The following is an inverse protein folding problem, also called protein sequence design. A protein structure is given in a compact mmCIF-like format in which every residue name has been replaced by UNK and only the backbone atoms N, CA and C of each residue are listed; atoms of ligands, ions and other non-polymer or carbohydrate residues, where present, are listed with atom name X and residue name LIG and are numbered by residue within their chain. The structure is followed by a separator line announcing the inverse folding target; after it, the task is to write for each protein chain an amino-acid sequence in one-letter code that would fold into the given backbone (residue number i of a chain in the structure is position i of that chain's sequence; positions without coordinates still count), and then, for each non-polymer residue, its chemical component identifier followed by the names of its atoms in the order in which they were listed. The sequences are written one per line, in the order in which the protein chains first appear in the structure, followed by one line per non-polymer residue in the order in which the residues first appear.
data_IF_309821804236
#
_entry.id   IF_309821804236
#
_cell.length_a   1.000
_cell.length_b   1.000
_cell.length_c   1.000
_cell.angle_alpha   90.00
_cell.angle_beta   90.00
_cell.angle_gamma   90.00
#
_symmetry.space_group_name_H-M   'P 1'
#
loop_
_entity.id
_entity.type
_entity.pdbx_description
1 polymer ?
#
# COMPACT_ATOMS: atom_id res chain seq x y z
N UNK A 1 -24.64 8.89 9.88
CA UNK A 1 -25.68 8.82 8.68
C UNK A 1 -25.39 10.33 7.49
N UNK A 2 -24.72 11.25 8.16
CA UNK A 2 -23.93 12.56 6.95
C UNK A 2 -22.65 12.26 5.96
N UNK A 3 -21.65 11.46 7.04
CA UNK A 3 -20.49 10.56 6.43
C UNK A 3 -20.66 9.60 6.04
N UNK A 4 -21.60 8.33 5.88
CA UNK A 4 -22.28 7.64 5.44
C UNK A 4 -22.51 8.14 3.95
N UNK A 5 -22.86 8.88 3.41
CA UNK A 5 -24.09 9.83 2.41
C UNK A 5 -23.03 10.34 1.52
N UNK A 6 -21.76 10.93 2.08
CA UNK A 6 -20.41 11.55 1.46
C UNK A 6 -19.78 10.34 1.30
N UNK A 7 -19.54 9.39 1.54
CA UNK A 7 -19.08 7.76 1.21
C UNK A 7 -19.40 7.37 0.46
N UNK A 8 -20.88 7.46 0.06
CA UNK A 8 -21.71 7.15 -0.99
C UNK A 8 -21.03 7.96 -2.50
N UNK A 9 -21.11 9.11 -2.67
CA UNK A 9 -20.73 10.20 -3.90
C UNK A 9 -19.55 9.49 -3.63
N UNK A 10 -18.42 9.43 -2.89
CA UNK A 10 -17.22 9.63 -3.24
C UNK A 10 -16.64 8.39 -3.18
N UNK A 11 -16.93 7.12 -3.23
CA UNK A 11 -16.99 5.61 -3.35
C UNK A 11 -17.33 5.50 -5.12
N UNK A 12 -18.29 6.18 -5.62
CA UNK A 12 -18.79 6.01 -6.92
C UNK A 12 -17.64 6.77 -7.81
N UNK A 13 -17.41 7.96 -7.90
CA UNK A 13 -16.36 8.67 -8.52
C UNK A 13 -14.95 7.42 -8.39
N UNK A 14 -14.35 7.05 -7.26
CA UNK A 14 -13.19 6.37 -7.34
C UNK A 14 -13.33 5.04 -7.97
N UNK A 15 -14.70 4.42 -8.24
CA UNK A 15 -15.07 3.05 -8.59
C UNK A 15 -15.19 3.13 -9.95
N UNK A 16 -15.27 4.04 -10.50
CA UNK A 16 -15.56 4.64 -12.17
C UNK A 16 -13.88 5.09 -12.46
N UNK A 17 -13.27 5.67 -11.81
CA UNK A 17 -11.94 6.34 -11.98
C UNK A 17 -10.64 5.10 -12.39
N UNK A 18 -11.21 3.83 -11.20
CA UNK A 18 -10.65 2.61 -11.32
C UNK A 18 -10.76 1.74 -12.66
N UNK A 19 -11.74 1.31 -12.62
CA UNK A 19 -12.49 0.50 -13.57
C UNK A 19 -12.07 1.00 -14.90
N UNK A 20 -12.48 2.54 -15.47
CA UNK A 20 -11.95 3.40 -16.49
C UNK A 20 -10.46 2.87 -16.87
N UNK A 21 -9.96 3.18 -16.29
CA UNK A 21 -8.18 3.27 -15.75
C UNK A 21 -7.75 1.96 -16.51
N UNK A 22 -8.28 1.09 -15.82
CA UNK A 22 -7.75 -0.55 -16.49
C UNK A 22 -8.37 -1.12 -17.24
N UNK A 23 -9.87 -0.55 -17.83
CA UNK A 23 -10.85 -1.42 -18.73
C UNK A 23 -11.53 -2.51 -17.81
N UNK A 24 -11.97 -2.14 -16.40
CA UNK A 24 -12.17 -3.93 -16.06
C UNK A 24 -13.64 -2.94 -15.32
N UNK A 25 -14.64 -4.38 -15.23
CA UNK A 25 -16.09 -3.61 -14.17
C UNK A 25 -16.23 -4.48 -12.64
N UNK A 26 -15.28 -4.02 -11.86
CA UNK A 26 -15.14 -4.51 -10.93
C UNK A 26 -15.61 -3.88 -9.93
N UNK A 27 -16.68 -4.44 -9.03
CA UNK A 27 -16.66 -3.69 -7.33
C UNK A 27 -15.56 -4.03 -6.79
N UNK A 28 -15.21 -3.33 -5.66
CA UNK A 28 -14.30 -3.31 -4.94
C UNK A 28 -14.34 -3.61 -3.26
N UNK A 29 -14.24 -4.34 -2.80
CA UNK A 29 -14.64 -4.20 -1.62
C UNK A 29 -12.84 -4.33 -0.22
N UNK A 30 -13.18 -3.21 0.54
CA UNK A 30 -11.97 -3.26 1.48
C UNK A 30 -12.36 -3.17 3.10
N UNK A 31 -11.52 -3.13 3.68
CA UNK A 31 -11.62 -3.25 5.31
C UNK A 31 -13.13 -4.67 6.09
N UNK A 32 -13.10 -5.80 4.97
CA UNK A 32 -14.00 -6.89 5.65
C UNK A 32 -13.67 -6.96 6.89
N UNK A 33 -14.58 -7.39 7.58
CA UNK A 33 -14.36 -8.04 8.61
C UNK A 33 -15.43 -8.90 9.17
N UNK A 34 -15.21 -10.07 9.89
CA UNK A 34 -16.73 -11.14 10.17
C UNK A 34 -16.16 -11.75 11.41
N UNK A 35 -16.86 -12.46 12.13
CA UNK A 35 -16.56 -13.39 12.93
C UNK A 35 -16.72 -15.37 12.05
N UNK A 36 -16.14 -16.39 12.49
CA UNK A 36 -15.89 -16.82 12.45
C UNK A 36 -16.93 -18.25 12.48
N UNK A 37 -18.02 -17.60 11.62
CA UNK A 37 -19.43 -18.54 10.96
C UNK A 37 -19.74 -18.25 9.33
N UNK A 38 -20.21 -19.17 9.05
CA UNK A 38 -20.13 -19.40 7.32
C UNK A 38 -21.31 -19.38 7.16
N UNK A 39 -22.30 -18.84 7.68
CA UNK A 39 -23.58 -18.14 7.75
C UNK A 39 -23.43 -16.40 7.31
N UNK A 40 -22.64 -16.06 8.47
CA UNK A 40 -22.41 -14.53 8.68
C UNK A 40 -21.71 -14.05 7.07
N UNK A 41 -20.46 -14.88 6.89
CA UNK A 41 -19.84 -14.86 5.82
C UNK A 41 -20.39 -14.68 4.62
N UNK A 42 -21.01 -15.80 4.19
CA UNK A 42 -21.88 -15.89 3.29
C UNK A 42 -23.26 -14.62 3.20
N UNK A 43 -23.65 -14.67 4.07
CA UNK A 43 -24.69 -13.60 3.66
C UNK A 43 -23.95 -12.48 3.67
N UNK A 44 -23.08 -11.65 4.31
CA UNK A 44 -21.91 -10.20 3.70
C UNK A 44 -21.88 -10.27 2.19
N UNK A 45 -20.67 -11.39 1.98
CA UNK A 45 -20.62 -11.12 0.24
C UNK A 45 -21.46 -11.54 -0.64
N UNK A 46 -22.79 -12.50 -0.29
CA UNK A 46 -23.69 -12.56 -1.32
C UNK A 46 -24.48 -10.74 -1.27
N UNK A 47 -24.55 -10.26 -0.31
CA UNK A 47 -25.09 -8.34 -0.10
C UNK A 47 -23.96 -7.86 -1.13
N UNK A 48 -22.66 -8.08 -1.00
CA UNK A 48 -21.94 -7.23 -2.06
C UNK A 48 -21.99 -7.69 -3.67
N UNK A 49 -21.85 -8.93 -3.62
CA UNK A 49 -22.01 -9.41 -5.37
C UNK A 49 -23.17 -8.99 -5.59
N UNK A 50 -24.58 -9.21 -5.11
CA UNK A 50 -25.57 -8.53 -5.28
C UNK A 50 -25.64 -7.26 -5.81
N UNK A 51 -25.28 -6.64 -4.51
CA UNK A 51 -25.25 -5.11 -5.06
C UNK A 51 -23.96 -4.87 -6.31
N UNK A 52 -22.91 -5.50 -6.34
CA UNK A 52 -21.80 -5.63 -7.92
C UNK A 52 -22.92 -5.50 -9.81
N UNK A 53 -23.82 -7.02 -9.05
CA UNK A 53 -24.76 -6.96 -10.33
C UNK A 53 -25.90 -6.16 -10.44
N UNK A 54 -26.19 -5.22 -9.44
CA UNK A 54 -27.20 -4.14 -9.80
C UNK A 54 -26.69 -2.81 -10.49
N UNK A 55 -24.91 -2.78 -10.19
CA UNK A 55 -24.42 -2.30 -10.45
C UNK A 55 -23.65 -2.19 -12.15
N UNK A 56 -23.47 -3.27 -12.63
CA UNK A 56 -23.63 -3.68 -14.11
C UNK A 56 -21.58 -4.58 -14.00
N UNK A 57 -21.86 -4.80 -12.94
CA UNK A 57 -20.04 -5.25 -12.04
C UNK A 57 -20.12 -6.65 -12.89
N UNK A 58 -18.82 -7.33 -12.93
CA UNK A 58 -18.88 -8.48 -13.56
C UNK A 58 -17.73 -9.30 -12.54
N UNK A 59 -17.43 -8.69 -11.91
CA UNK A 59 -16.48 -8.74 -10.97
C UNK A 59 -16.25 -8.35 -9.74
N UNK A 60 -15.93 -8.93 -8.29
CA UNK A 60 -15.93 -8.55 -6.95
C UNK A 60 -14.66 -8.86 -6.53
N UNK A 61 -14.12 -8.38 -6.37
CA UNK A 61 -12.37 -7.73 -5.30
C UNK A 61 -12.34 -7.20 -4.37
N UNK A 62 -11.15 -8.07 -3.85
CA UNK A 62 -10.67 -7.12 -2.53
C UNK A 62 -9.82 -8.31 -1.56
N UNK A 63 -10.16 -7.64 -0.21
CA UNK A 63 -9.58 -6.20 0.25
C UNK A 63 -8.48 -5.82 -0.71
N UNK A 64 -8.82 -4.37 -0.99
CA UNK A 64 -8.51 -3.21 -1.66
C UNK A 64 -8.92 -1.75 -1.46
N UNK A 65 -8.00 -1.42 -0.79
CA UNK A 65 -8.35 -0.01 -0.70
C UNK A 65 -8.35 1.07 -1.96
N UNK A 66 -9.01 2.60 -1.84
CA UNK A 66 -8.99 3.14 -3.32
C UNK A 66 -7.91 3.69 -4.07
N UNK A 67 -6.73 3.82 -2.94
CA UNK A 67 -5.66 4.61 -3.21
C UNK A 67 -4.21 3.11 -2.97
N UNK A 68 -3.21 3.38 -3.86
CA UNK A 68 -2.04 2.26 -3.14
C UNK A 68 -1.68 2.88 -1.74
N UNK A 69 -1.80 3.86 -0.90
CA UNK A 69 -1.65 4.89 0.30
C UNK A 69 -2.64 4.36 1.51
N UNK A 70 -3.60 3.06 0.40
CA UNK A 70 -4.46 2.57 1.59
C UNK A 70 -3.97 1.05 2.30
N UNK A 71 -4.82 0.47 2.73
CA UNK A 71 -4.59 -0.65 2.95
C UNK A 71 -5.11 -1.69 2.23
N UNK A 72 -4.15 -2.80 2.15
CA UNK A 72 -4.38 -3.59 0.98
C UNK A 72 -4.35 -5.04 0.57
N UNK A 73 -5.12 -6.07 0.25
CA UNK A 73 -4.37 -7.26 0.66
C UNK A 73 -5.20 -8.01 1.85
N UNK A 74 -5.70 -9.14 1.73
CA UNK A 74 -6.01 -10.14 3.22
C UNK A 74 -4.17 -10.99 3.57
N UNK A 75 -4.57 -11.10 4.92
CA UNK A 75 -3.13 -11.84 5.21
C UNK A 75 -3.70 -13.43 5.16
N UNK A 76 -2.42 -14.05 4.22
CA UNK A 76 -2.68 -15.24 3.64
C UNK A 76 -1.56 -16.32 4.34
N UNK A 77 -0.02 -15.64 4.54
CA UNK A 77 0.42 -16.51 5.45
C UNK A 77 1.59 -15.47 6.09
N UNK A 78 2.02 -15.73 8.03
CA UNK A 78 3.03 -15.63 8.55
C UNK A 78 2.18 -14.49 9.82
N UNK A 79 0.94 -15.44 9.94
CA UNK A 79 0.10 -14.67 10.97
C UNK A 79 0.45 -14.79 12.37
N UNK A 80 1.66 -15.71 12.67
CA UNK A 80 2.55 -14.90 13.66
C UNK A 80 3.67 -14.32 13.64
N UNK A 81 3.63 -13.56 12.96
CA UNK A 81 4.52 -12.16 12.50
C UNK A 81 3.66 -10.76 12.79
N UNK A 82 4.51 -10.28 13.37
CA UNK A 82 3.74 -8.78 13.82
C UNK A 82 3.76 -8.33 12.78
N UNK A 83 2.82 -7.69 12.27
CA UNK A 83 2.58 -6.74 11.57
C UNK A 83 2.64 -5.20 11.21
N UNK A 84 3.06 -4.69 10.29
CA UNK A 84 3.37 -3.32 10.43
C UNK A 84 2.07 -2.64 10.83
N UNK A 85 2.64 -1.18 11.24
CA UNK A 85 1.46 -0.49 11.50
C UNK A 85 0.31 -0.12 10.65
N UNK A 86 0.81 0.28 9.75
CA UNK A 86 0.02 0.50 8.49
C UNK A 86 -0.64 -0.66 6.92
N UNK A 87 -0.43 -1.82 8.10
CA UNK A 87 -1.22 -2.89 7.70
C UNK A 87 -2.56 -3.65 7.96
N UNK A 88 -3.54 -3.98 7.43
CA UNK A 88 -4.79 -5.26 8.66
C UNK A 88 -4.20 -6.31 8.82
N UNK A 89 -4.49 -7.08 10.01
CA UNK A 89 -4.49 -8.60 10.59
C UNK A 89 -5.89 -8.32 10.11
N UNK A 90 -5.82 -9.83 9.66
CA UNK A 90 -7.24 -10.86 9.91
C UNK A 90 -6.69 -12.55 10.11
N UNK A 91 -7.92 -12.93 10.98
CA UNK A 91 -7.51 -14.31 11.59
C UNK A 91 -7.71 -15.46 10.30
N UNK A 92 -6.93 -16.47 10.19
CA UNK A 92 -6.85 -17.55 9.30
C UNK A 92 -7.97 -17.99 8.63
N UNK A 93 -8.96 -18.06 9.42
CA UNK A 93 -10.07 -18.91 8.83
C UNK A 93 -10.90 -17.83 7.59
N UNK A 94 -10.57 -16.61 7.22
CA UNK A 94 -10.82 -15.82 6.36
C UNK A 94 -10.92 -16.08 4.76
N UNK A 95 -9.36 -16.80 5.00
CA UNK A 95 -9.42 -17.40 3.74
C UNK A 95 -10.64 -18.58 2.86
N UNK A 96 -10.55 -19.54 4.03
CA UNK A 96 -11.15 -20.41 4.05
C UNK A 96 -13.06 -19.79 3.58
N UNK A 97 -13.19 -19.33 4.33
CA UNK A 97 -14.78 -18.65 4.26
C UNK A 97 -14.70 -18.06 2.34
N UNK A 98 -13.16 -17.71 2.33
CA UNK A 98 -13.68 -16.21 1.24
C UNK A 98 -13.77 -17.80 -0.06
N UNK A 99 -11.99 -18.38 0.09
CA UNK A 99 -12.53 -19.75 -0.85
C UNK A 99 -13.87 -20.51 -1.15
N UNK A 100 -14.30 -20.89 -0.14
CA UNK A 100 -15.71 -21.65 -0.26
C UNK A 100 -16.61 -20.88 -0.78
N UNK A 101 -16.63 -19.79 -0.43
CA UNK A 101 -17.39 -18.46 -1.31
C UNK A 101 -17.09 -18.09 -2.91
N UNK A 102 -16.19 -19.04 -3.15
CA UNK A 102 -15.88 -19.20 -4.65
C UNK A 102 -14.46 -17.71 -4.82
N UNK A 103 -13.66 -17.32 -4.40
CA UNK A 103 -13.12 -16.40 -4.60
C UNK A 103 -12.02 -16.98 -4.63
N UNK A 104 -11.24 -17.01 -5.71
CA UNK A 104 -9.44 -17.12 -6.03
C UNK A 104 -8.73 -16.22 -5.86
N UNK A 105 -7.13 -16.42 -5.93
CA UNK A 105 -6.56 -15.50 -5.92
C UNK A 105 -6.57 -14.21 -7.11
N UNK A 106 -6.40 -13.25 -7.07
CA UNK A 106 -6.37 -11.78 -8.17
C UNK A 106 -4.97 -11.83 -7.72
N UNK A 107 -4.37 -11.03 -6.69
CA UNK A 107 -2.89 -10.73 -6.88
C UNK A 107 -2.06 -10.97 -5.46
N UNK A 108 -0.60 -11.24 -5.35
CA UNK A 108 -0.68 -10.74 -3.97
C UNK A 108 0.56 -10.46 -3.92
N UNK A 109 0.94 -9.66 -2.38
CA UNK A 109 2.01 -8.89 -2.05
C UNK A 109 3.02 -9.98 -0.70
N UNK A 110 4.45 -9.54 -1.27
CA UNK A 110 5.42 -10.16 -0.40
C UNK A 110 5.45 -9.22 0.78
N UNK A 111 5.96 -9.11 2.20
CA UNK A 111 6.69 -8.87 3.16
C UNK A 111 7.70 -9.12 3.37
N UNK A 112 8.86 -8.84 3.19
CA UNK A 112 10.12 -9.62 3.68
C UNK A 112 11.07 -8.61 4.50
N UNK A 113 11.56 -9.39 5.58
CA UNK A 113 12.37 -8.54 6.50
C UNK A 113 13.68 -8.60 6.92
N UNK A 114 14.35 -7.60 6.23
CA UNK A 114 15.99 -7.60 5.33
C UNK A 114 16.39 -7.16 6.56
N UNK A 115 18.12 -7.84 6.88
CA UNK A 115 18.94 -7.41 7.94
C UNK A 115 20.03 -6.35 7.62
N UNK A 116 20.07 -5.49 7.81
CA UNK A 116 20.76 -4.17 7.77
C UNK A 116 21.98 -4.57 8.23
N UNK A 117 22.87 -3.94 7.02
CA UNK A 117 24.36 -4.45 7.24
C UNK A 117 25.04 -3.92 8.48
N UNK A 118 25.98 -4.06 8.94
CA UNK A 118 26.61 -3.78 10.42
C UNK A 118 28.00 -3.46 9.69
N UNK A 119 28.55 -4.14 8.87
CA UNK A 119 30.25 -4.06 8.04
C UNK A 119 30.13 -2.76 7.67
N UNK A 120 31.15 -1.85 8.05
CA UNK A 120 31.27 -0.75 7.05
C UNK A 120 31.87 -0.98 5.78
N UNK A 121 32.38 -1.87 5.31
CA UNK A 121 32.91 -2.07 4.39
C UNK A 121 31.84 -2.38 3.39
N UNK A 122 30.94 -2.73 3.49
CA UNK A 122 29.60 -2.83 2.61
C UNK A 122 28.85 -1.44 2.71
N UNK A 123 28.59 -0.80 3.84
CA UNK A 123 28.17 0.83 4.10
C UNK A 123 29.18 1.89 2.68
N UNK A 124 30.33 1.23 2.62
CA UNK A 124 31.23 2.22 2.14
C UNK A 124 31.11 1.55 0.57
N UNK A 125 30.98 0.80 0.11
CA UNK A 125 30.69 0.16 -0.85
C UNK A 125 29.37 1.14 -1.73
N UNK A 126 28.54 0.76 -0.85
CA UNK A 126 27.08 1.53 -1.19
C UNK A 126 27.30 3.01 -1.42
N UNK A 127 27.76 3.19 -0.81
CA UNK A 127 28.18 5.25 -0.74
C UNK A 127 28.75 5.38 -1.76
N UNK A 128 30.07 4.45 -2.44
CA UNK A 128 30.78 4.99 -3.40
C UNK A 128 30.43 4.54 -4.55
N UNK A 129 28.91 3.42 -5.17
CA UNK A 129 28.04 3.46 -5.94
C UNK A 129 27.06 4.51 -5.72
N UNK A 130 26.69 5.22 -4.84
CA UNK A 130 25.40 6.04 -4.97
C UNK A 130 26.40 7.83 -5.22
N UNK A 131 27.51 7.86 -5.26
CA UNK A 131 28.54 8.73 -5.38
C UNK A 131 28.99 9.03 -6.95
N UNK A 132 29.54 7.86 -7.41
CA UNK A 132 29.25 7.42 -9.03
C UNK A 132 27.91 7.71 -9.44
N UNK A 133 26.79 7.26 -8.84
CA UNK A 133 25.56 7.46 -9.82
C UNK A 133 25.18 8.57 -9.64
N UNK A 134 25.11 9.33 -8.51
CA UNK A 134 24.48 10.94 -8.54
C UNK A 134 25.65 11.95 -9.23
N UNK A 135 26.89 11.80 -9.54
CA UNK A 135 28.08 12.61 -10.65
C UNK A 135 27.22 12.01 -12.24
N UNK A 136 27.15 10.78 -12.36
CA UNK A 136 26.57 10.70 -13.58
C UNK A 136 25.83 10.92 -14.22
N UNK A 137 24.56 11.43 -13.41
CA UNK A 137 22.99 11.44 -13.70
C UNK A 137 22.87 12.79 -13.58
N UNK A 138 24.02 13.70 -12.75
CA UNK A 138 23.92 14.85 -12.19
C UNK A 138 22.69 15.32 -11.16
N UNK A 139 22.54 14.14 -10.24
CA UNK A 139 21.97 14.16 -9.32
C UNK A 139 22.33 14.99 -7.88
N UNK A 140 21.78 15.54 -6.94
CA UNK A 140 21.97 15.57 -5.82
C UNK A 140 20.95 15.40 -4.62
N UNK A 141 21.33 15.18 -3.23
CA UNK A 141 20.56 14.36 -2.28
C UNK A 141 20.26 15.96 -1.58
N UNK A 142 18.66 16.30 -1.59
CA UNK A 142 18.63 17.43 -0.81
C UNK A 142 18.81 17.32 0.71
N UNK A 143 19.22 18.06 1.32
CA UNK A 143 19.42 18.37 2.86
C UNK A 143 18.37 19.27 3.17
N UNK A 144 17.43 18.49 3.99
CA UNK A 144 16.59 19.13 4.91
C UNK A 144 17.08 20.02 5.82
N UNK A 145 16.98 21.52 6.39
CA UNK A 145 17.39 22.24 7.17
C UNK A 145 16.17 22.61 8.01
N UNK A 146 15.48 22.24 7.37
CA UNK A 146 14.19 23.20 8.74
C UNK A 146 12.89 22.45 8.06
N UNK A 147 12.18 21.90 9.69
CA UNK A 147 11.12 21.39 9.31
C UNK A 147 10.28 21.81 8.13
N UNK A 148 10.11 23.60 7.99
CA UNK A 148 9.21 24.15 6.94
C UNK A 148 9.72 23.76 5.50
N UNK A 149 10.67 22.93 5.20
CA UNK A 149 10.95 21.96 4.14
C UNK A 149 9.97 21.47 3.99
N UNK A 150 9.50 20.39 4.59
CA UNK A 150 8.70 19.48 4.75
C UNK A 150 7.45 19.52 3.99
N UNK A 151 6.14 20.49 4.29
CA UNK A 151 5.45 20.65 3.43
C UNK A 151 5.09 20.88 1.76
N UNK A 152 6.11 21.39 1.42
CA UNK A 152 6.41 21.33 -0.31
C UNK A 152 7.07 20.19 -0.99
N UNK A 153 8.25 19.61 -0.04
CA UNK A 153 8.96 18.25 -0.24
C UNK A 153 7.64 17.12 -0.36
N UNK A 154 6.47 17.11 0.44
CA UNK A 154 5.93 15.89 0.61
C UNK A 154 4.81 16.32 -0.75
N UNK A 155 4.43 17.16 -1.08
CA UNK A 155 3.80 17.55 -2.18
C UNK A 155 4.44 16.65 -3.19
N UNK A 156 5.74 17.19 -3.40
CA UNK A 156 6.25 16.96 -4.86
C UNK A 156 6.81 15.49 -4.55
N UNK A 157 6.92 14.60 -3.24
CA UNK A 157 6.72 13.67 -3.03
C UNK A 157 5.32 12.72 -3.69
N UNK A 158 4.16 12.97 -3.28
CA UNK A 158 2.73 12.26 -4.07
C UNK A 158 2.48 13.08 -5.51
N UNK A 159 3.13 13.68 -5.61
CA UNK A 159 3.24 13.98 -7.29
C UNK A 159 4.08 13.04 -8.11
N UNK A 160 5.07 12.92 -7.43
CA UNK A 160 6.13 11.51 -8.05
C UNK A 160 5.41 10.27 -7.91
N UNK A 161 4.77 10.01 -7.02
CA UNK A 161 4.23 8.34 -6.70
C UNK A 161 2.95 8.95 -7.69
N UNK A 162 2.17 9.13 -8.02
CA UNK A 162 1.34 9.25 -9.24
C UNK A 162 1.85 9.28 -10.53
N UNK A 163 3.32 9.53 -10.65
CA UNK A 163 3.80 9.23 -12.37
C UNK A 163 4.63 8.01 -11.88
N UNK A 164 5.14 7.26 -10.97
CA UNK A 164 5.91 6.37 -10.76
C UNK A 164 5.34 5.27 -10.51
N UNK A 165 4.04 4.84 -9.71
CA UNK A 165 2.98 3.82 -9.30
C UNK A 165 1.76 3.79 -10.23
N UNK A 166 1.75 4.90 -11.59
CA UNK A 166 0.38 4.39 -12.32
C UNK A 166 0.67 3.31 -13.18
N UNK A 167 1.73 2.66 -13.40
CA UNK A 167 1.87 1.05 -13.76
C UNK A 167 1.15 -0.04 -12.82
N UNK A 168 1.62 0.31 -11.55
CA UNK A 168 0.64 -0.55 -11.08
C UNK A 168 -0.15 -1.48 -10.56
N UNK A 169 -0.62 -2.12 -9.69
CA UNK A 169 -1.80 -3.18 -10.34
C UNK A 169 -3.10 -2.61 -9.23
N UNK A 170 -3.88 -1.97 -9.92
CA UNK A 170 -5.12 -1.10 -8.85
C UNK A 170 -4.74 0.05 -8.33
N UNK A 171 -3.88 0.86 -8.82
CA UNK A 171 -3.08 2.30 -8.44
C UNK A 171 -4.40 3.45 -9.14
N UNK A 172 -4.59 4.32 -8.67
CA UNK A 172 -5.36 5.51 -9.21
C UNK A 172 -4.79 6.40 -8.84
N UNK A 173 -4.76 7.64 -9.14
CA UNK A 173 -4.03 9.10 -9.27
C UNK A 173 -4.65 9.60 -7.71
N UNK A 174 -3.83 10.36 -6.99
CA UNK A 174 -4.23 10.87 -5.70
C UNK A 174 -4.76 11.94 -6.20
N UNK A 175 -5.91 12.62 -5.67
CA UNK A 175 -6.01 14.54 -5.97
C UNK A 175 -5.29 15.05 -5.00
N UNK A 176 -5.43 16.37 -5.02
CA UNK A 176 -4.94 17.71 -4.59
C UNK A 176 -4.95 16.94 -2.78
N UNK A 177 -6.64 16.82 -2.49
CA UNK A 177 -7.43 16.64 -0.70
C UNK A 177 -6.81 15.81 -0.69
N UNK A 178 -6.58 14.47 -0.94
CA UNK A 178 -6.07 13.03 -1.19
C UNK A 178 -4.64 13.31 -0.63
N UNK A 179 -4.09 14.10 -1.62
CA UNK A 179 -2.40 14.59 -0.84
C UNK A 179 -2.23 15.17 0.11
N UNK A 180 -2.84 16.39 0.81
CA UNK A 180 -2.84 16.69 1.57
C UNK A 180 -3.49 16.41 2.91
N UNK A 181 -4.35 15.26 2.29
CA UNK A 181 -4.74 13.85 3.77
C UNK A 181 -3.65 13.28 4.33
N UNK A 182 -2.91 12.96 3.05
CA UNK A 182 -1.64 11.95 3.30
C UNK A 182 -0.50 12.61 3.60
N UNK A 183 -0.24 13.54 3.15
CA UNK A 183 0.91 14.32 4.03
C UNK A 183 0.65 14.34 5.37
N UNK A 184 -0.60 15.05 5.62
CA UNK A 184 -0.56 15.33 7.24
C UNK A 184 -0.92 14.30 8.09
N UNK A 185 -0.50 13.03 7.71
CA UNK A 185 -0.48 11.46 8.48
C UNK A 185 0.75 11.08 8.31
N UNK A 186 1.31 11.41 7.42
CA UNK A 186 2.80 10.90 7.26
C UNK A 186 3.82 11.75 7.60
N UNK A 187 3.72 12.84 7.75
CA UNK A 187 4.51 14.54 7.88
C UNK A 187 5.11 13.73 9.50
N UNK A 188 4.01 13.55 10.37
CA UNK A 188 4.99 13.19 11.53
C UNK A 188 6.02 12.42 11.80
N UNK A 189 5.95 11.00 10.74
CA UNK A 189 6.53 10.08 11.11
C UNK A 189 7.96 10.07 10.47
N UNK A 190 8.40 11.07 9.60
CA UNK A 190 9.55 11.67 8.98
C UNK A 190 10.84 12.02 9.78
N UNK A 191 11.77 10.94 9.71
CA UNK A 191 12.94 11.38 10.18
C UNK A 191 14.16 11.57 9.37
N UNK A 192 14.55 12.80 9.29
CA UNK A 192 16.14 12.78 8.62
C UNK A 192 16.78 12.26 8.01
N UNK A 193 17.53 11.27 9.35
CA UNK A 193 18.06 9.99 9.18
C UNK A 193 17.69 8.74 8.15
N UNK A 194 15.95 8.44 7.86
CA UNK A 194 15.85 7.77 7.66
C UNK A 194 15.06 7.76 6.14
N UNK A 195 15.33 9.15 5.55
CA UNK A 195 14.37 9.81 4.49
C UNK A 195 15.74 10.39 3.42
N UNK A 196 15.64 9.88 1.96
CA UNK A 196 16.10 10.56 1.10
C UNK A 196 15.42 11.20 -0.16
N UNK A 197 15.73 12.39 -0.44
CA UNK A 197 15.02 13.16 -1.45
C UNK A 197 16.39 13.59 -2.44
N UNK A 198 16.45 13.03 -3.58
CA UNK A 198 17.42 13.03 -4.66
C UNK A 198 16.84 14.20 -5.61
N UNK A 199 17.61 15.04 -6.10
CA UNK A 199 16.89 16.54 -7.14
C UNK A 199 17.57 16.21 -8.33
N UNK A 200 17.19 16.85 -9.38
CA UNK A 200 18.05 16.95 -10.50
C UNK A 200 18.64 18.40 -10.52
N UNK A 201 19.23 18.99 -11.71
CA UNK A 201 19.89 20.29 -11.61
C UNK A 201 18.91 21.18 -11.79
N UNK A 202 17.51 21.10 -11.92
CA UNK A 202 16.36 22.21 -11.52
C UNK A 202 15.81 22.13 -10.50
N UNK A 203 16.23 21.24 -9.31
CA UNK A 203 15.66 21.41 -8.21
C UNK A 203 14.27 20.52 -7.47
N UNK A 204 14.46 19.85 -9.22
CA UNK A 204 12.83 19.00 -9.18
C UNK A 204 13.24 17.44 -8.60
N UNK A 205 12.38 17.12 -8.03
CA UNK A 205 12.42 15.86 -7.21
C UNK A 205 12.11 14.67 -8.29
N UNK A 206 13.56 14.01 -8.08
CA UNK A 206 13.64 12.74 -9.28
C UNK A 206 13.55 11.61 -8.99
N UNK A 207 13.60 11.65 -7.19
CA UNK A 207 13.74 9.82 -6.15
C UNK A 207 13.70 10.24 -4.87
N UNK A 208 12.80 9.51 -4.41
CA UNK A 208 12.93 9.34 -2.88
C UNK A 208 12.50 8.23 -2.26
N UNK A 209 13.38 8.20 -1.00
CA UNK A 209 12.75 6.99 -0.03
C UNK A 209 12.58 7.51 1.24
N UNK A 210 11.36 6.51 2.03
CA UNK A 210 10.96 7.48 3.58
C UNK A 210 10.81 5.74 3.91
N UNK A 211 11.56 5.81 5.19
CA UNK A 211 11.37 4.96 6.08
C UNK A 211 10.92 5.52 7.32
N UNK A 212 10.61 4.79 8.80
CA UNK A 212 10.17 5.12 9.88
C UNK A 212 10.68 4.26 10.75
N UNK A 213 10.83 4.75 12.19
CA UNK A 213 10.76 3.47 13.25
C UNK A 213 9.72 2.89 13.18
N UNK A 214 9.80 1.43 13.60
CA UNK A 214 8.56 0.74 13.52
C UNK A 214 8.07 0.92 14.86
N UNK A 215 6.77 0.90 14.91
CA UNK A 215 5.95 1.03 15.98
C UNK A 215 5.34 -0.42 16.53
N UNK A 216 5.07 -1.37 15.54
CA UNK A 216 4.08 -2.49 15.68
C UNK A 216 4.09 -2.73 17.05
N UNK A 217 5.12 -3.33 17.55
CA UNK A 217 5.85 -3.74 19.11
C UNK A 217 4.97 -3.41 19.70
N UNK A 218 5.43 -1.77 19.91
CA UNK A 218 4.61 -0.84 20.66
C UNK A 218 2.96 -0.69 20.92
N UNK A 219 2.65 -0.60 19.53
CA UNK A 219 1.15 -0.89 19.63
C UNK A 219 0.77 -2.52 20.11
N UNK A 220 1.41 -3.38 20.07
CA UNK A 220 1.27 -4.58 19.73
C UNK A 220 1.35 -4.95 22.02
N UNK A 221 2.04 -4.05 22.16
CA UNK A 221 2.17 -4.31 23.90
C UNK A 221 1.02 -3.80 24.42
N UNK A 222 -0.03 -2.87 24.25
CA UNK A 222 -0.79 -2.39 24.41
C UNK A 222 -2.19 -2.52 24.04
N UNK A 223 -2.22 -3.42 22.70
CA UNK A 223 -3.89 -3.61 22.25
C UNK A 223 -3.94 -2.79 21.30
N UNK A 224 -2.86 -2.16 20.98
CA UNK A 224 -3.61 -0.68 19.72
C UNK A 224 -4.08 0.32 21.39
N UNK A 225 -3.81 0.17 22.00
CA UNK A 225 -4.29 1.15 23.08
C UNK A 225 -3.12 2.43 23.14
N UNK A 226 -3.22 3.87 23.58
CA UNK A 226 -2.45 4.52 23.46
C UNK A 226 -2.48 5.21 25.08
N UNK A 227 -3.40 5.38 25.59
CA UNK A 227 -3.74 5.64 26.82
C UNK A 227 -3.91 4.14 27.62
N UNK A 228 -3.76 4.41 29.23
CA UNK A 228 -2.82 5.56 29.54
C UNK A 228 -1.56 5.35 29.47
N UNK A 229 -0.69 4.55 29.10
CA UNK A 229 0.81 4.39 28.64
C UNK A 229 1.07 4.47 27.22
N UNK A 230 0.57 3.89 26.61
CA UNK A 230 1.02 3.10 25.51
C UNK A 230 1.50 4.52 24.25
N UNK A 231 1.26 5.48 24.63
CA UNK A 231 1.72 7.05 23.85
C UNK A 231 3.29 6.70 24.34
N UNK A 232 4.02 6.15 25.78
CA UNK A 232 5.05 6.53 26.33
C UNK A 232 6.07 5.40 25.07
N UNK A 233 5.66 4.13 24.76
CA UNK A 233 5.99 3.40 24.58
C UNK A 233 6.16 3.54 22.90
N UNK A 234 5.39 4.37 22.44
CA UNK A 234 5.42 4.83 20.96
C UNK A 234 6.36 5.47 21.14
N UNK A 235 5.84 6.94 21.56
CA UNK A 235 7.36 7.51 21.43
C UNK A 235 8.84 7.02 21.51
N UNK A 236 8.88 6.17 22.95
CA UNK A 236 9.89 5.41 22.98
C UNK A 236 10.44 4.80 21.71
N UNK A 237 9.68 3.99 21.16
CA UNK A 237 10.08 3.29 19.69
C UNK A 237 10.41 4.09 18.65
N UNK A 238 9.89 5.37 18.34
CA UNK A 238 10.14 6.49 17.66
C UNK A 238 11.37 7.15 17.75
N UNK A 239 12.19 6.89 19.18
CA UNK A 239 13.54 7.38 19.37
C UNK A 239 14.58 6.17 19.31
N UNK A 240 14.09 5.29 20.01
CA UNK A 240 15.21 3.89 19.96
C UNK A 240 14.09 2.58 19.84
N UNK A 241 14.69 2.31 18.47
CA UNK A 241 14.34 0.92 17.55
C UNK A 241 15.17 0.67 16.95
N UNK A 242 15.38 -0.50 16.98
CA UNK A 242 16.70 -1.70 16.10
C UNK A 242 15.56 -1.91 14.76
N UNK A 243 14.52 -2.16 14.47
CA UNK A 243 13.66 -1.94 13.11
C UNK A 243 12.92 -1.19 12.86
N UNK A 244 12.94 -0.99 11.67
CA UNK A 244 12.35 0.28 10.25
C UNK A 244 10.99 -0.21 9.81
N UNK A 245 10.11 0.68 9.48
CA UNK A 245 9.12 0.08 8.23
C UNK A 245 9.53 1.19 7.68
N UNK A 246 9.92 -0.02 6.17
CA UNK A 246 10.21 0.92 4.83
C UNK A 246 8.79 1.28 4.27
N UNK A 247 8.33 2.37 4.30
CA UNK A 247 6.88 3.20 3.81
C UNK A 247 6.93 3.43 2.11
N UNK A 248 8.08 4.17 1.85
CA UNK A 248 7.58 4.80 0.04
C UNK A 248 9.14 4.49 -0.58
N UNK A 249 9.18 4.21 -1.91
CA UNK A 249 10.54 4.25 -2.63
C UNK A 249 9.41 4.95 -4.33
N UNK A 250 10.32 5.88 -4.75
CA UNK A 250 10.18 6.24 -6.16
C UNK A 250 11.41 6.45 -6.77
N UNK A 251 11.76 5.87 -8.10
CA UNK A 251 12.32 6.62 -9.02
C UNK A 251 11.50 7.56 -10.01
N UNK A 252 11.67 8.27 -10.57
CA UNK A 252 11.02 9.16 -11.87
C UNK A 252 11.24 8.33 -13.08
N UNK A 253 10.18 7.42 -13.87
CA UNK A 253 10.49 6.44 -14.78
C UNK A 253 11.55 6.96 -15.86
N UNK A 254 11.93 7.96 -16.63
CA UNK A 254 13.50 8.01 -16.97
C UNK A 254 14.77 7.93 -16.13
N UNK A 255 14.56 8.09 -14.83
CA UNK A 255 15.51 7.69 -14.17
C UNK A 255 15.79 6.10 -13.86
N UNK A 256 14.73 5.25 -14.05
CA UNK A 256 14.56 4.01 -13.49
C UNK A 256 15.96 3.01 -14.66
N UNK A 257 16.53 1.89 -13.51
CA UNK A 257 17.83 1.25 -14.56
C UNK A 257 18.80 1.95 -14.44
N UNK A 258 18.63 3.61 -14.24
CA UNK A 258 20.17 4.15 -14.01
C UNK A 258 20.68 3.99 -12.31
N UNK A 259 20.84 3.29 -11.95
CA UNK A 259 21.02 2.81 -10.43
C UNK A 259 20.41 3.77 -9.26
N UNK A 260 19.55 5.16 -9.77
CA UNK A 260 19.24 5.57 -8.69
C UNK A 260 18.54 4.96 -6.97
N UNK A 261 18.01 3.56 -7.53
CA UNK A 261 17.70 3.65 -6.32
C UNK A 261 18.99 3.19 -5.35
N UNK A 262 19.85 3.26 -5.83
CA UNK A 262 21.03 2.93 -4.95
C UNK A 262 21.52 3.99 -4.00
N UNK A 263 21.35 5.02 -4.80
CA UNK A 263 21.85 6.32 -4.12
C UNK A 263 20.46 6.38 -2.41
N UNK A 264 19.20 5.96 -2.67
CA UNK A 264 17.90 6.04 -1.64
C UNK A 264 18.58 5.08 -0.59
N UNK A 265 19.00 3.59 -1.33
CA UNK A 265 19.23 2.44 -0.47
C UNK A 265 20.25 3.31 0.54
N UNK A 266 21.81 3.76 0.00
CA UNK A 266 22.74 4.17 0.74
C UNK A 266 22.43 5.26 1.46
N UNK A 267 21.72 6.06 1.65
CA UNK A 267 21.23 7.25 2.16
C UNK A 267 20.70 6.48 3.30
N UNK A 268 19.52 6.01 3.36
CA UNK A 268 18.95 4.91 4.38
C UNK A 268 19.78 4.27 5.26
N UNK A 269 20.56 3.35 4.48
CA UNK A 269 21.38 2.66 5.29
C UNK A 269 22.42 3.15 5.90
N UNK A 270 22.98 4.30 5.18
CA UNK A 270 24.05 4.62 6.63
C UNK A 270 23.08 5.54 7.83
N UNK A 271 21.87 5.97 7.12
CA UNK A 271 21.03 6.10 8.64
C UNK A 271 20.64 5.36 9.51
N UNK A 272 19.87 3.93 9.11
CA UNK A 272 20.11 3.28 9.85
C UNK A 272 21.80 2.55 10.44
N UNK A 273 22.60 2.67 9.70
CA UNK A 273 23.70 2.19 11.14
C UNK A 273 24.31 3.12 11.82
N UNK A 274 24.11 4.35 11.66
CA UNK A 274 24.43 5.84 12.15
C UNK A 274 23.70 5.60 13.78
N UNK A 275 22.27 5.32 13.67
CA UNK A 275 20.99 5.27 15.04
C UNK A 275 21.13 4.07 15.27
N UNK A 276 21.53 2.60 14.82
CA UNK A 276 21.60 1.23 15.59
C UNK A 276 20.77 0.79 15.03
N UNK A 277 19.66 0.54 13.65
CA UNK A 277 18.74 -0.05 13.30
C UNK A 277 19.73 -1.51 12.68
N UNK A 278 19.31 -2.70 13.01
CA UNK A 278 19.13 -3.91 12.60
C UNK A 278 18.67 -4.81 11.62
N UNK A 279 17.18 -4.34 11.99
CA UNK A 279 16.22 -5.48 10.56
C UNK A 279 15.47 -3.61 10.30
N UNK A 280 14.75 -4.22 9.07
CA UNK A 280 14.04 -3.34 7.74
C UNK A 280 13.16 -4.07 7.35
N UNK A 281 12.14 -3.82 7.88
CA UNK A 281 10.56 -4.43 7.38
C UNK A 281 10.06 -3.81 5.86
N UNK A 282 9.67 -4.96 4.62
CA UNK A 282 9.52 -3.95 3.53
C UNK A 282 7.58 -3.97 4.49
N UNK A 283 6.89 -2.85 3.21
CA UNK A 283 5.58 -2.97 3.20
C UNK A 283 5.28 -4.22 2.12
N UNK A 284 3.90 -4.25 1.98
CA UNK A 284 3.30 -5.04 1.34
C UNK A 284 3.94 -4.69 -0.53
N UNK A 285 4.83 -5.71 -1.26
CA UNK A 285 4.88 -5.18 -1.96
C UNK A 285 4.60 -6.62 -3.31
N UNK A 286 3.76 -5.50 -4.55
CA UNK A 286 3.12 -6.37 -4.98
C UNK A 286 4.20 -7.45 -6.29
N UNK A 287 3.92 -9.10 -5.82
CA UNK A 287 4.21 -9.98 -6.39
C UNK A 287 5.02 -9.68 -8.12
N UNK A 288 4.56 -8.63 -8.96
CA UNK A 288 4.65 -8.87 -10.44
C UNK A 288 5.34 -7.69 -10.36
N UNK A 289 5.83 -6.67 -9.55
CA UNK A 289 6.82 -5.84 -9.44
C UNK A 289 8.50 -6.10 -8.92
N UNK A 290 8.86 -7.08 -9.75
CA UNK A 290 10.33 -7.48 -9.78
C UNK A 290 11.12 -6.46 -9.48
N UNK A 291 10.80 -5.22 -10.16
CA UNK A 291 11.76 -3.80 -9.95
C UNK A 291 11.99 -3.42 -8.15
N UNK A 292 11.07 -3.68 -8.00
CA UNK A 292 10.91 -3.48 -6.55
C UNK A 292 11.44 -4.64 -5.51
N UNK A 293 11.18 -6.14 -6.05
CA UNK A 293 11.99 -7.34 -5.25
C UNK A 293 13.06 -7.88 -5.71
N UNK A 294 13.53 -6.94 -6.86
CA UNK A 294 15.12 -7.14 -7.43
C UNK A 294 15.98 -6.26 -6.04
N UNK A 295 15.74 -5.26 -6.01
CA UNK A 295 16.21 -4.09 -5.08
C UNK A 295 16.77 -4.64 -4.04
N UNK A 296 16.65 -5.60 -3.61
CA UNK A 296 16.75 -6.28 -1.88
C UNK A 296 17.59 -7.42 -2.61
N UNK A 297 18.25 -8.09 -3.30
CA UNK A 297 18.74 -9.36 -3.69
C UNK A 297 19.94 -9.47 -3.33
N UNK A 298 20.94 -8.01 -2.91
CA UNK A 298 22.09 -7.83 -2.24
C UNK A 298 22.21 -7.66 -0.84
N UNK A 299 20.82 -7.92 -0.10
CA UNK A 299 21.08 -8.12 1.32
C UNK A 299 20.18 -9.30 1.93
N UNK A 300 20.86 -9.89 3.03
CA UNK A 300 20.04 -10.97 3.29
C UNK A 300 18.52 -10.68 4.08
N UNK A 301 17.83 -11.13 3.15
CA UNK A 301 16.12 -10.76 4.07
C UNK A 301 15.44 -12.38 3.78
N UNK A 302 14.33 -12.22 4.73
CA UNK A 302 13.40 -13.04 4.97
C UNK A 302 12.18 -12.70 4.19
N UNK A 303 11.42 -13.51 3.36
CA UNK A 303 10.31 -13.18 3.22
C UNK A 303 9.26 -13.93 4.34
N UNK A 304 8.66 -13.32 4.92
CA UNK A 304 7.86 -13.57 6.34
C UNK A 304 6.26 -13.53 6.22
N UNK A 305 5.91 -12.54 5.17
CA UNK A 305 4.28 -12.08 4.85
C UNK A 305 3.85 -12.52 3.85
N UNK A 306 2.33 -12.96 3.32
CA UNK A 306 1.96 -12.75 2.43
C UNK A 306 0.84 -12.35 2.33
N UNK A 307 0.48 -10.92 1.05
CA UNK A 307 -1.00 -10.61 1.57
C UNK A 307 -1.62 -11.11 0.07
N UNK A 308 -3.08 -11.27 -0.33
CA UNK A 308 -4.27 -11.54 -1.11
C UNK A 308 -5.04 -10.39 -1.23
N UNK A 309 -5.04 -10.35 -2.30
CA UNK A 309 -6.41 -9.69 -3.18
C UNK A 309 -7.25 -10.76 -3.83
N UNK A 310 -8.45 -10.91 -3.47
CA UNK A 310 -9.15 -12.10 -3.83
C UNK A 310 -9.93 -11.63 -5.16
N UNK A 311 -10.61 -12.28 -5.47
CA UNK A 311 -11.37 -12.35 -6.62
C UNK A 311 -12.81 -13.45 -7.18
N UNK A 312 -13.62 -12.67 -7.73
CA UNK A 312 -14.63 -13.72 -7.87
C UNK A 312 -15.63 -13.30 -9.11
N UNK A 313 -15.64 -13.97 -10.63
CA UNK A 313 -16.32 -13.95 -11.51
C UNK A 313 -17.71 -13.86 -11.31
N UNK A 314 -18.87 -12.84 -11.43
CA UNK A 314 -20.32 -12.96 -11.32
C UNK A 314 -20.59 -13.72 -12.52
N UNK A 315 -21.84 -14.84 -11.77
CA UNK A 315 -21.94 -15.00 -13.00
C UNK A 315 -23.35 -14.06 -13.18
N UNK A 316 -24.00 -13.63 -14.77
CA UNK A 316 -24.95 -12.85 -14.83
C UNK A 316 -26.36 -13.19 -14.14
N UNK A 317 -26.82 -12.01 -13.31
CA UNK A 317 -28.12 -12.73 -13.01
C UNK A 317 -29.14 -13.25 -14.17
N UNK A 318 -29.91 -14.28 -14.12
CA UNK A 318 -30.68 -15.07 -14.83
C UNK A 318 -31.42 -13.75 -15.02
N UNK A 319 -31.71 -13.53 -16.77
CA UNK A 319 -32.55 -12.50 -17.26
C UNK A 319 -34.26 -12.92 -17.03
N UNK A 320 -34.94 -12.24 -16.15
CA UNK A 320 -36.19 -12.86 -16.18
C UNK A 320 -36.47 -12.42 -17.51
N UNK A 321 -37.20 -13.40 -18.15
CA UNK A 321 -37.61 -12.96 -19.95
C UNK A 321 -38.60 -12.30 -19.84
N UNK A 322 -38.60 -11.35 -20.28
CA UNK A 322 -39.86 -10.49 -20.28
C UNK A 322 -40.81 -11.26 -21.20
N UNK A 323 -41.36 -12.07 -20.83
CA UNK A 323 -42.66 -12.98 -21.65
C UNK A 323 -43.40 -12.92 -20.86
N UNK A 324 -44.50 -11.95 -20.25
CA UNK A 324 -45.54 -11.73 -19.99
C UNK A 324 -46.65 -10.63 -19.94
N UNK A 325 -46.38 -10.12 -21.22
CA UNK A 325 -47.85 -8.93 -21.75
C UNK A 325 -48.27 -9.18 -22.77
N UNK A 326 -48.50 -10.15 -23.46
CA UNK A 326 -49.23 -9.84 -24.79
C UNK A 326 -50.62 -11.05 -24.79
N UNK A 327 -51.47 -10.09 -23.97
CA UNK A 327 -52.96 -10.34 -23.33
C UNK A 327 -53.41 -9.84 -24.83
N UNK A 328 -54.26 -10.89 -25.66
CA UNK A 328 -55.18 -10.57 -26.76
C UNK A 328 -56.62 -9.75 -26.31
N UNK A 329 -56.41 -8.58 -26.76
CA UNK A 329 -57.74 -7.77 -26.45
C UNK A 329 -58.64 -9.00 -27.61
N UNK A 330 -59.63 -9.25 -26.68
CA UNK A 330 -60.64 -9.58 -27.39
C UNK A 330 -61.64 -9.00 -28.04
N UNK A 331 -62.31 -9.22 -29.56
CA UNK A 331 -63.21 -8.36 -29.90
C UNK A 331 -64.51 -8.96 -29.27
N UNK A 332 -65.57 -7.99 -28.85
CA UNK A 332 -67.12 -7.83 -28.86
C UNK A 332 -67.62 -6.71 -29.19
N UNK A 333 -68.06 -6.73 -30.40
CA UNK A 333 -69.62 -6.07 -31.16
C UNK A 333 -69.52 -4.91 -30.25
#
# INVERSE_FOLDING_TARGET
IRDAQESRGLGDVYKRQSNDKWGTHRLRFTQVDFIDDREVSAALFQTVEDWARQLGCTEVHGPLGFTDMDREGMLVEGFDRTSCFFTYYNHPYYIDHLTALGYGKDVDWTENLISVPTDQRVIQRWEKIAAYVLKRQRLHIHQVRSRLEYPPLIRKVFELVNVAYAPLYGTVELSDDQIRKYAGKFAPLIRPELTCFVMDENDDLVAFGVAAPSIAAALKKHDGRLFPTGWADVLKAFHRNDTIDLLLIAVRPDLQKKGVNAVIISKVMHGCFKIGVKQAETGPMLETNEKVQTQWQDFPLEQHKRRRCFVKVLTPAPQESAAAATAPAGAAE
#
